data_IF_952060763494
#
_entry.id   IF_952060763494
#
_cell.length_a   1.000
_cell.length_b   1.000
_cell.length_c   1.000
_cell.angle_alpha   90.00
_cell.angle_beta   90.00
_cell.angle_gamma   90.00
#
_symmetry.space_group_name_H-M   'P 1'
#
loop_
_entity.id
_entity.type
_entity.pdbx_description
1 polymer ?
#
# COMPACT_ATOMS: atom_id res chain seq x y z
N UNK A 1 19.95 -7.55 -15.07
CA UNK A 1 20.16 -5.99 -15.48
C UNK A 1 19.00 -4.89 -15.59
N UNK A 2 17.98 -5.58 -15.70
CA UNK A 2 16.61 -4.59 -16.20
C UNK A 2 16.35 -4.18 -14.26
N UNK A 3 16.70 -4.76 -13.19
CA UNK A 3 16.00 -4.23 -11.57
C UNK A 3 16.99 -3.56 -11.49
N UNK A 4 18.12 -3.72 -11.70
CA UNK A 4 19.15 -2.49 -10.85
C UNK A 4 18.49 -1.22 -12.03
N UNK A 5 18.24 -1.23 -12.91
CA UNK A 5 17.76 0.13 -13.84
C UNK A 5 16.67 0.46 -13.28
N UNK A 6 15.79 -0.67 -12.96
CA UNK A 6 14.24 -0.03 -12.34
C UNK A 6 14.62 0.93 -11.07
N UNK A 7 15.53 0.06 -10.08
CA UNK A 7 16.06 0.76 -8.75
C UNK A 7 16.51 1.74 -9.03
N UNK A 8 17.33 2.04 -9.80
CA UNK A 8 18.73 3.94 -10.12
C UNK A 8 17.52 4.91 -10.51
N UNK A 9 16.13 4.43 -11.41
CA UNK A 9 15.39 5.30 -12.30
C UNK A 9 14.59 6.13 -10.83
N UNK A 10 13.95 4.31 -9.99
CA UNK A 10 13.55 4.77 -8.53
C UNK A 10 13.81 5.50 -7.42
N UNK A 11 15.22 5.31 -7.41
CA UNK A 11 16.05 6.09 -6.63
C UNK A 11 16.45 7.31 -6.90
N UNK A 12 16.16 8.24 -8.08
CA UNK A 12 16.03 9.59 -8.60
C UNK A 12 14.72 10.02 -8.91
N UNK A 13 13.97 9.04 -8.42
CA UNK A 13 11.90 9.75 -9.06
C UNK A 13 11.74 10.29 -7.61
N UNK A 14 12.15 9.57 -6.23
CA UNK A 14 11.89 9.33 -5.44
C UNK A 14 12.78 10.47 -4.13
N UNK A 15 12.01 11.12 -4.18
CA UNK A 15 13.15 12.49 -3.29
C UNK A 15 11.62 11.74 -1.64
N UNK A 16 11.51 11.09 -1.35
CA UNK A 16 11.66 10.85 -0.18
C UNK A 16 11.70 11.25 1.19
N UNK A 17 11.32 12.52 2.02
CA UNK A 17 12.05 12.78 3.11
C UNK A 17 12.54 11.86 3.89
N UNK A 18 13.16 11.58 4.78
CA UNK A 18 14.21 10.95 5.79
C UNK A 18 12.73 9.86 6.63
N UNK A 19 11.89 10.50 7.01
CA UNK A 19 10.47 10.53 7.61
C UNK A 19 9.73 9.13 6.96
N UNK A 20 10.10 9.64 5.65
CA UNK A 20 9.11 8.64 4.74
C UNK A 20 9.31 7.59 4.40
N UNK A 21 8.38 6.89 4.54
CA UNK A 21 8.42 5.12 4.89
C UNK A 21 7.46 4.22 4.28
N UNK A 22 7.99 3.06 3.69
CA UNK A 22 6.87 1.90 3.17
C UNK A 22 7.27 0.44 3.60
N UNK A 23 6.55 0.44 5.19
CA UNK A 23 6.62 -1.08 5.95
C UNK A 23 5.60 -1.61 5.46
N UNK A 24 5.99 -3.32 4.99
CA UNK A 24 5.52 -4.46 4.73
C UNK A 24 5.72 -5.40 5.66
N UNK A 25 4.28 -5.85 6.43
CA UNK A 25 4.62 -6.91 7.23
C UNK A 25 3.94 -7.89 7.17
N UNK A 26 4.46 -9.26 6.30
CA UNK A 26 3.67 -10.38 6.17
C UNK A 26 3.48 -11.48 7.16
N UNK A 27 2.56 -11.64 7.27
CA UNK A 27 2.13 -13.06 8.34
C UNK A 27 1.89 -14.40 7.29
N UNK A 28 1.59 -15.52 7.60
CA UNK A 28 1.68 -16.38 7.04
C UNK A 28 1.08 -17.43 7.74
N UNK A 29 -0.09 -18.45 7.63
CA UNK A 29 -0.74 -18.99 8.08
C UNK A 29 -1.24 -20.34 7.98
N UNK A 30 -0.92 -21.44 8.25
CA UNK A 30 -1.21 -22.94 7.35
C UNK A 30 -2.88 -23.56 7.71
N UNK A 31 -3.23 -23.59 6.54
CA UNK A 31 -4.76 -23.91 6.73
C UNK A 31 -5.09 -25.16 5.89
N UNK A 32 -5.32 -26.29 6.97
CA UNK A 32 -4.93 -27.36 6.47
C UNK A 32 -4.04 -27.71 5.72
N UNK A 33 -3.40 -27.87 4.30
CA UNK A 33 -2.86 -28.52 3.12
C UNK A 33 -2.19 -27.27 2.64
N UNK A 34 -2.51 -25.66 2.77
CA UNK A 34 -2.37 -25.17 2.27
C UNK A 34 -1.17 -23.29 2.74
N UNK A 35 -0.89 -22.92 2.50
CA UNK A 35 -0.26 -21.88 3.04
C UNK A 35 -0.89 -20.05 2.74
N UNK A 36 -1.41 -19.68 3.85
CA UNK A 36 -1.67 -18.42 3.74
C UNK A 36 -0.77 -17.03 3.69
N UNK A 37 -1.10 -16.13 2.74
CA UNK A 37 0.08 -15.06 3.41
C UNK A 37 -0.79 -13.70 3.96
N UNK A 38 -1.19 -12.72 4.91
CA UNK A 38 -1.83 -11.84 5.39
C UNK A 38 -0.54 -10.30 4.80
N UNK A 39 -0.64 -9.67 4.01
CA UNK A 39 0.40 -8.27 4.03
C UNK A 39 -0.47 -7.10 4.96
N UNK A 40 0.24 -6.41 6.13
CA UNK A 40 -0.06 -5.34 6.29
C UNK A 40 0.90 -4.33 5.47
N UNK A 41 0.50 -3.36 5.15
CA UNK A 41 1.40 -2.23 4.70
C UNK A 41 0.98 -1.00 5.83
N UNK A 42 1.90 0.07 5.42
CA UNK A 42 2.10 1.18 6.10
C UNK A 42 2.80 1.94 5.53
N UNK A 43 2.37 3.25 5.00
CA UNK A 43 3.33 4.46 4.50
C UNK A 43 3.47 5.28 5.49
N UNK A 44 4.24 5.89 6.00
CA UNK A 44 4.25 7.09 6.01
C UNK A 44 5.00 8.06 5.08
N UNK A 45 4.55 9.24 5.13
CA UNK A 45 4.62 10.43 4.24
C UNK A 45 4.51 11.55 4.27
N UNK A 46 5.29 12.68 4.05
CA UNK A 46 4.81 14.06 4.77
C UNK A 46 4.50 14.17 6.03
N UNK A 47 4.69 13.35 7.11
CA UNK A 47 3.98 13.26 8.28
C UNK A 47 2.53 12.76 8.59
N UNK A 48 2.08 12.34 7.51
CA UNK A 48 0.69 11.20 7.40
C UNK A 48 1.10 9.83 7.34
N UNK A 49 0.24 9.20 8.09
CA UNK A 49 0.70 7.57 8.23
C UNK A 49 -0.69 6.71 7.79
N UNK A 50 -0.34 6.24 6.19
CA UNK A 50 -1.91 5.06 6.05
C UNK A 50 -1.08 4.52 6.14
N UNK A 51 -2.68 3.11 6.19
CA UNK A 51 -2.59 1.67 6.50
C UNK A 51 -3.26 1.20 6.03
N UNK A 52 -3.05 -0.26 4.80
CA UNK A 52 -3.71 -0.74 4.37
C UNK A 52 -3.68 -2.72 5.03
N UNK A 53 -4.28 -3.58 4.36
CA UNK A 53 -4.00 -4.95 5.00
C UNK A 53 -4.80 -5.87 3.53
N UNK A 54 -4.43 -6.69 3.22
CA UNK A 54 -4.81 -7.93 2.63
C UNK A 54 -6.54 -8.22 3.00
N UNK A 55 -7.10 -7.60 1.63
CA UNK A 55 -8.92 -7.88 2.05
C UNK A 55 -8.84 -8.71 2.49
N UNK A 56 -9.83 -8.86 3.70
CA UNK A 56 -9.99 -10.44 4.45
C UNK A 56 -11.30 -11.15 3.47
N UNK A 57 -12.01 -10.70 2.83
CA UNK A 57 -12.58 -11.37 1.60
C UNK A 57 -13.29 -10.83 0.62
N UNK A 58 -12.67 -11.05 -0.95
CA UNK A 58 -13.55 -11.37 -1.91
C UNK A 58 -13.88 -12.64 -2.17
N UNK A 59 -14.71 -12.69 -2.75
CA UNK A 59 -15.13 -14.27 -3.14
C UNK A 59 -14.38 -15.19 -4.38
N UNK A 60 -13.17 -14.32 -5.11
CA UNK A 60 -12.46 -14.68 -5.98
C UNK A 60 -10.70 -15.21 -5.47
N UNK A 61 -10.93 -14.78 -3.77
CA UNK A 61 -9.58 -15.53 -2.78
C UNK A 61 -10.03 -16.35 -1.74
N UNK A 62 -11.15 -17.35 -2.01
CA UNK A 62 -11.58 -18.91 -1.89
C UNK A 62 -10.33 -19.98 -2.15
N UNK A 63 -9.75 -18.98 -3.90
CA UNK A 63 -9.03 -19.90 -4.32
C UNK A 63 -7.58 -19.62 -4.15
N UNK A 64 -7.04 -18.15 -3.83
CA UNK A 64 -5.55 -18.04 -4.47
C UNK A 64 -4.67 -17.57 -3.64
N UNK A 65 -3.93 -18.15 -3.35
CA UNK A 65 -2.80 -18.39 -1.49
C UNK A 65 -1.76 -17.72 -1.90
N UNK A 66 -1.51 -16.88 -3.02
CA UNK A 66 0.29 -16.21 -3.08
C UNK A 66 0.54 -15.14 -2.77
N UNK A 67 1.85 -15.24 -2.22
CA UNK A 67 2.41 -14.06 -1.20
C UNK A 67 2.25 -12.95 -2.03
N UNK A 68 2.91 -12.92 -3.35
CA UNK A 68 2.65 -11.87 -4.29
C UNK A 68 1.28 -11.18 -4.75
N UNK A 69 0.16 -12.20 -5.00
CA UNK A 69 -1.18 -11.65 -4.90
C UNK A 69 -1.07 -11.03 -3.61
N UNK A 70 -0.99 -11.11 -2.68
CA UNK A 70 -0.98 -10.45 -1.27
C UNK A 70 -0.81 -9.42 -0.86
N UNK A 71 0.30 -9.28 -1.78
CA UNK A 71 1.36 -7.77 -1.77
C UNK A 71 0.84 -6.69 -2.70
N UNK A 72 -0.18 -7.16 -3.52
CA UNK A 72 -0.38 -6.36 -4.48
C UNK A 72 -1.78 -5.80 -3.82
N UNK A 73 -2.31 -6.43 -3.80
CA UNK A 73 -3.61 -6.10 -3.09
C UNK A 73 -3.50 -5.01 -1.98
N UNK A 74 -2.33 -5.53 -1.00
CA UNK A 74 -2.43 -4.78 0.09
C UNK A 74 -2.05 -3.18 -0.54
N UNK A 75 -1.06 -3.15 -1.27
CA UNK A 75 -0.09 -2.12 -1.97
C UNK A 75 -1.46 -0.70 -2.55
N UNK A 76 -2.63 -2.02 -3.49
CA UNK A 76 -3.52 -1.03 -4.10
C UNK A 76 -4.43 -0.35 -3.23
N UNK A 77 -5.14 -1.17 -2.17
CA UNK A 77 -5.69 -0.78 -1.34
C UNK A 77 -5.19 0.44 -0.25
N UNK A 78 -4.07 0.20 -0.62
CA UNK A 78 -2.94 1.62 0.78
C UNK A 78 -3.20 3.19 -0.81
N UNK A 79 -3.20 2.59 -1.85
CA UNK A 79 -3.07 3.48 -3.36
C UNK A 79 -4.73 3.70 -3.04
N UNK A 80 -5.75 3.00 -2.60
CA UNK A 80 -6.98 3.85 -3.01
C UNK A 80 -7.35 4.88 -1.39
N UNK A 81 -6.80 4.66 -0.18
CA UNK A 81 -6.52 5.12 0.72
C UNK A 81 -6.19 6.70 0.72
N UNK A 82 -4.80 6.66 -0.01
CA UNK A 82 -3.87 7.92 -0.74
C UNK A 82 -5.17 8.63 -1.21
N UNK A 83 -5.04 8.04 -2.40
CA UNK A 83 -5.83 8.89 -3.32
C UNK A 83 -7.43 9.37 -2.69
N UNK A 84 -8.19 8.78 -1.89
CA UNK A 84 -9.47 9.33 -0.88
C UNK A 84 -8.78 10.54 -0.10
N UNK A 85 -7.61 10.27 0.68
CA UNK A 85 -7.06 11.54 1.43
C UNK A 85 -6.84 12.63 0.64
N UNK A 86 -6.36 12.45 -0.79
CA UNK A 86 -5.67 13.72 -1.19
C UNK A 86 -6.91 14.15 -1.86
N UNK A 87 -7.92 13.19 -2.71
CA UNK A 87 -9.29 14.37 -2.59
C UNK A 87 -9.89 14.97 -1.39
N UNK A 88 -10.04 14.53 -0.49
CA UNK A 88 -10.44 15.41 0.77
C UNK A 88 -10.10 16.56 0.99
N UNK A 89 -8.58 16.45 1.05
CA UNK A 89 -7.43 17.50 1.20
C UNK A 89 -7.91 18.65 0.28
N UNK A 90 -7.65 18.41 -0.81
CA UNK A 90 -8.34 19.36 -2.18
C UNK A 90 -9.60 19.71 -2.09
N UNK A 91 -10.49 19.04 -1.77
CA UNK A 91 -12.14 19.80 -1.07
C UNK A 91 -11.90 20.75 0.19
N UNK A 92 -11.49 20.76 1.49
CA UNK A 92 -11.51 21.24 2.25
C UNK A 92 -10.39 22.37 2.05
N UNK A 93 -9.02 22.51 0.77
CA UNK A 93 -8.59 23.58 0.44
C UNK A 93 -9.47 24.14 -0.31
N UNK A 94 -10.40 24.37 -1.03
CA UNK A 94 -11.26 24.77 -2.15
C UNK A 94 -12.50 25.48 -1.20
N UNK A 95 -12.81 25.04 -0.01
CA UNK A 95 -14.06 25.40 0.70
C UNK A 95 -13.84 26.35 1.50
N UNK A 96 -12.10 26.63 1.82
CA UNK A 96 -11.88 27.88 2.69
C UNK A 96 -10.85 28.92 1.37
N UNK A 97 -11.42 29.33 0.23
CA UNK A 97 -10.96 30.13 -0.48
C UNK A 97 -12.12 30.79 -0.46
N UNK A 98 -13.56 30.05 -0.62
CA UNK A 98 -14.45 30.66 -0.76
C UNK A 98 -15.70 31.45 0.60
N UNK A 99 -14.75 31.71 1.54
CA UNK A 99 -14.96 32.39 2.91
C UNK A 99 -13.95 33.55 2.86
#
# INVERSE_FOLDING_TARGET
DECNTFLAKWNKTIDLAPEDSLTLHVKSKVEGKKKRFEVKSRLTIEGNVFSSRTPPNVDEHKQNWDLHLAVRESLQELAKIIKKYAELKKKRAMSREEE
#
